data_IF_955202918150
#
_entry.id   IF_955202918150
#
_cell.length_a   1.000
_cell.length_b   1.000
_cell.length_c   1.000
_cell.angle_alpha   90.00
_cell.angle_beta   90.00
_cell.angle_gamma   90.00
#
_symmetry.space_group_name_H-M   'P 1'
#
loop_
_entity.id
_entity.type
_entity.pdbx_description
1 polymer ?
#
# COMPACT_ATOMS: atom_id res chain seq x y z
N UNK A 1 13.32 -9.18 25.61
CA UNK A 1 13.17 -10.53 24.16
C UNK A 1 12.72 -9.44 23.04
N UNK A 2 13.37 -10.02 21.96
CA UNK A 2 13.77 -9.28 20.50
C UNK A 2 12.22 -9.63 19.77
N UNK A 3 11.47 -9.43 19.51
CA UNK A 3 9.68 -9.74 18.92
C UNK A 3 10.76 -9.98 17.77
N UNK A 4 10.44 -11.67 17.37
CA UNK A 4 11.22 -12.27 16.11
C UNK A 4 9.42 -11.83 15.31
N UNK A 5 9.52 -10.88 14.59
CA UNK A 5 8.34 -10.96 13.44
C UNK A 5 8.81 -12.08 12.37
N UNK A 6 7.33 -13.00 12.67
CA UNK A 6 7.71 -14.18 11.51
C UNK A 6 7.72 -13.58 10.11
N UNK A 7 8.66 -14.67 9.37
CA UNK A 7 9.11 -14.02 8.23
C UNK A 7 8.03 -14.03 7.22
N UNK A 8 7.79 -12.87 6.39
CA UNK A 8 6.41 -12.75 6.12
C UNK A 8 6.67 -14.07 5.24
N UNK A 9 5.17 -14.43 4.78
CA UNK A 9 4.70 -15.39 3.62
C UNK A 9 5.17 -14.53 2.24
N UNK A 10 6.09 -14.35 1.40
CA UNK A 10 6.73 -13.92 0.28
C UNK A 10 5.82 -13.33 -0.39
N UNK A 11 4.71 -12.37 -0.20
CA UNK A 11 3.95 -11.92 -1.37
C UNK A 11 4.78 -11.89 -3.02
N UNK A 12 3.75 -12.21 -3.86
CA UNK A 12 4.74 -12.52 -5.03
C UNK A 12 4.93 -11.15 -5.81
N UNK A 13 4.46 -10.11 -4.75
CA UNK A 13 4.76 -8.38 -5.76
C UNK A 13 6.20 -8.48 -5.88
N UNK A 14 7.32 -8.69 -5.00
CA UNK A 14 8.59 -8.47 -5.11
C UNK A 14 9.42 -8.74 -6.49
N UNK A 15 8.51 -9.89 -7.35
CA UNK A 15 9.18 -10.08 -8.62
C UNK A 15 8.22 -9.35 -9.86
N UNK A 16 6.95 -9.20 -9.28
CA UNK A 16 6.10 -7.70 -10.33
C UNK A 16 6.73 -7.06 -11.10
N UNK A 17 7.20 -7.26 -12.52
CA UNK A 17 7.92 -6.25 -13.60
C UNK A 17 6.66 -5.05 -13.59
N UNK A 18 7.34 -3.75 -14.06
CA UNK A 18 6.03 -2.93 -14.26
C UNK A 18 5.09 -3.17 -15.43
N UNK A 19 5.56 -3.98 -16.15
CA UNK A 19 4.69 -4.52 -17.81
C UNK A 19 3.56 -5.08 -16.77
N UNK A 20 4.13 -6.28 -15.58
CA UNK A 20 2.65 -6.85 -15.13
C UNK A 20 1.84 -6.08 -14.39
N UNK A 21 2.39 -5.29 -13.40
CA UNK A 21 1.75 -4.57 -12.51
C UNK A 21 0.74 -3.44 -13.42
N UNK A 22 0.79 -2.85 -14.60
CA UNK A 22 0.16 -2.53 -15.83
C UNK A 22 -1.15 -3.26 -16.08
N UNK A 23 -0.57 -4.18 -16.57
CA UNK A 23 -1.71 -5.57 -17.04
C UNK A 23 -2.24 -6.06 -15.93
N UNK A 24 -1.86 -5.93 -14.74
CA UNK A 24 -2.80 -5.95 -13.43
C UNK A 24 -4.12 -4.81 -13.06
N UNK A 25 -3.51 -3.78 -13.49
CA UNK A 25 -4.50 -2.46 -13.78
C UNK A 25 -5.38 -2.33 -14.70
N UNK A 26 -4.55 -3.03 -15.48
CA UNK A 26 -6.01 -2.44 -17.17
C UNK A 26 -7.13 -3.59 -16.73
N UNK A 27 -7.10 -4.46 -16.17
CA UNK A 27 -8.58 -5.18 -15.76
C UNK A 27 -9.36 -4.51 -14.76
N UNK A 28 -9.01 -3.09 -14.12
CA UNK A 28 -9.85 -2.66 -13.44
C UNK A 28 -10.22 -1.27 -13.87
N UNK A 29 -9.24 -0.73 -14.61
CA UNK A 29 -8.79 0.93 -14.80
C UNK A 29 -9.10 1.07 -16.81
N UNK A 30 -9.87 1.40 -17.37
CA UNK A 30 -9.77 1.50 -18.52
C UNK A 30 -9.00 3.11 -18.94
N UNK A 31 -7.63 2.44 -19.99
CA UNK A 31 -7.09 3.85 -20.49
C UNK A 31 -6.43 3.76 -19.47
N UNK A 32 -5.68 5.10 -19.69
CA UNK A 32 -5.15 5.95 -18.42
C UNK A 32 -3.65 5.34 -18.50
N UNK A 33 -3.24 5.08 -19.31
CA UNK A 33 -1.73 4.37 -19.63
C UNK A 33 -0.18 4.76 -19.20
N UNK A 34 -0.48 6.47 -19.26
CA UNK A 34 0.86 7.12 -18.82
C UNK A 34 0.64 7.10 -17.01
N UNK A 35 -0.69 7.38 -16.24
CA UNK A 35 -0.52 7.06 -14.91
C UNK A 35 -0.76 5.76 -14.63
N UNK A 36 -1.18 4.58 -15.27
CA UNK A 36 -0.32 3.06 -14.83
C UNK A 36 0.63 2.84 -15.03
N UNK A 37 2.02 3.67 -15.84
CA UNK A 37 2.91 3.37 -16.01
C UNK A 37 3.76 4.09 -14.91
N UNK A 38 2.98 5.28 -14.48
CA UNK A 38 3.73 5.95 -13.74
C UNK A 38 3.89 5.51 -12.26
N UNK A 39 2.76 4.84 -12.01
CA UNK A 39 2.65 3.88 -10.13
C UNK A 39 3.38 2.62 -10.47
N UNK A 40 3.41 1.75 -11.71
CA UNK A 40 4.04 0.83 -11.79
C UNK A 40 5.49 0.87 -11.56
N UNK A 41 6.31 1.92 -12.35
CA UNK A 41 7.62 2.27 -12.20
C UNK A 41 8.13 2.70 -10.31
N UNK A 42 7.13 3.87 -9.50
CA UNK A 42 7.12 4.10 -8.71
C UNK A 42 7.16 2.84 -7.59
N UNK A 43 6.46 1.93 -7.98
CA UNK A 43 6.26 0.14 -6.92
C UNK A 43 7.51 -0.47 -6.99
N UNK A 44 7.79 -0.40 -8.35
CA UNK A 44 9.27 -1.40 -8.96
C UNK A 44 9.99 -1.02 -8.21
N UNK A 45 10.24 0.80 -8.08
CA UNK A 45 11.33 1.73 -7.72
C UNK A 45 11.49 1.25 -6.10
N UNK A 46 10.73 1.08 -5.36
CA UNK A 46 10.31 0.70 -3.46
C UNK A 46 11.09 -1.03 -3.48
N UNK A 47 10.72 -1.64 -4.55
CA UNK A 47 11.23 -3.35 -4.72
C UNK A 47 12.22 -3.08 -4.56
N UNK A 48 13.14 -2.02 -5.82
CA UNK A 48 14.34 -2.13 -5.92
C UNK A 48 15.10 -1.00 -4.94
N UNK A 49 15.01 -0.19 -4.28
CA UNK A 49 15.37 -0.01 -2.58
C UNK A 49 15.95 -0.67 -1.92
N UNK A 50 14.56 -1.96 -1.77
CA UNK A 50 14.93 -2.82 -0.62
C UNK A 50 16.12 -3.77 -1.04
N UNK A 51 16.69 -4.08 -2.61
CA UNK A 51 17.39 -4.52 -2.85
C UNK A 51 18.89 -3.98 -2.81
N UNK A 52 18.99 -2.74 -2.39
CA UNK A 52 20.27 -2.04 -1.93
C UNK A 52 20.95 -2.24 -0.70
N UNK A 53 22.53 -1.90 -0.62
CA UNK A 53 22.81 -1.63 0.72
C UNK A 53 22.05 -0.82 1.87
N UNK A 54 22.11 -0.89 2.98
CA UNK A 54 21.82 0.38 4.01
C UNK A 54 22.14 1.72 3.94
N UNK A 55 23.16 1.86 3.21
CA UNK A 55 23.69 3.07 3.06
C UNK A 55 23.24 3.93 2.22
N UNK A 56 23.24 2.90 0.72
CA UNK A 56 22.57 3.31 -0.28
C UNK A 56 20.94 3.47 -0.47
N UNK A 57 20.49 3.09 0.23
CA UNK A 57 19.19 2.87 0.22
C UNK A 57 18.71 4.24 1.22
N UNK A 58 19.11 4.88 1.71
CA UNK A 58 18.69 5.92 2.59
C UNK A 58 19.19 7.19 1.83
N UNK A 59 19.43 7.16 0.97
CA UNK A 59 19.75 8.45 -0.11
C UNK A 59 18.62 8.22 -1.15
N UNK A 60 17.95 7.33 -1.59
CA UNK A 60 17.07 6.47 -2.29
C UNK A 60 15.03 7.45 -1.39
N UNK A 61 15.20 8.25 -2.01
CA UNK A 61 13.68 8.74 -1.88
C UNK A 61 12.70 8.07 -2.44
N UNK A 62 11.25 7.63 -1.57
CA UNK A 62 10.32 7.44 -2.51
C UNK A 62 10.03 8.59 -3.64
N UNK A 63 9.40 8.17 -4.87
CA UNK A 63 8.90 8.56 -5.84
C UNK A 63 7.89 8.80 -6.05
N UNK A 64 7.50 10.13 -5.17
CA UNK A 64 5.86 10.41 -5.05
C UNK A 64 4.96 10.51 -6.25
N UNK A 65 3.97 10.50 -6.35
CA UNK A 65 3.06 10.88 -7.54
C UNK A 65 1.94 11.97 -7.44
N UNK A 66 1.97 12.57 -8.32
CA UNK A 66 1.20 14.08 -8.54
C UNK A 66 0.15 13.27 -9.97
N UNK A 67 -1.49 13.23 -9.51
CA UNK A 67 -1.94 12.60 -10.55
C UNK A 67 -3.40 14.20 -11.08
N UNK A 68 -2.99 14.23 -12.28
CA UNK A 68 -3.45 15.38 -12.84
C UNK A 68 -4.83 15.20 -13.96
N UNK A 69 -6.09 15.68 -13.40
CA UNK A 69 -7.30 15.71 -14.70
C UNK A 69 -8.41 15.29 -13.73
N UNK A 70 -9.20 15.33 -14.68
CA UNK A 70 -10.91 15.46 -14.09
C UNK A 70 -11.33 14.66 -13.20
N UNK A 71 -12.23 14.48 -12.91
CA UNK A 71 -13.14 13.56 -11.62
C UNK A 71 -13.97 12.54 -12.41
N UNK A 72 -13.31 11.29 -11.48
CA UNK A 72 -14.00 10.17 -12.56
C UNK A 72 -13.42 9.75 -13.44
N UNK A 73 -12.22 9.96 -13.82
CA UNK A 73 -11.19 9.10 -14.77
C UNK A 73 -10.47 8.33 -14.08
N UNK A 74 -10.82 7.81 -12.92
CA UNK A 74 -9.59 6.40 -11.90
C UNK A 74 -8.71 6.70 -11.59
N UNK A 75 -8.78 7.95 -11.20
CA UNK A 75 -6.83 8.36 -10.28
C UNK A 75 -7.04 7.91 -8.78
N UNK A 76 -8.27 7.95 -8.11
CA UNK A 76 -8.40 7.30 -6.97
C UNK A 76 -8.38 5.52 -7.16
N UNK A 77 -9.02 4.94 -8.31
CA UNK A 77 -9.22 3.92 -8.26
C UNK A 77 -7.82 3.13 -8.77
N UNK A 78 -6.82 3.84 -9.58
CA UNK A 78 -5.20 3.20 -10.08
C UNK A 78 -4.89 3.51 -8.32
N UNK A 79 -4.77 4.05 -8.11
CA UNK A 79 -4.19 4.52 -6.16
C UNK A 79 -4.57 3.07 -5.75
N UNK A 80 -5.77 2.98 -5.63
CA UNK A 80 -6.50 2.21 -4.46
C UNK A 80 -6.00 0.75 -4.85
N UNK A 81 -6.34 -0.13 -6.22
CA UNK A 81 -5.76 -1.04 -7.05
C UNK A 81 -4.37 -1.80 -6.70
N UNK A 82 -3.66 -0.49 -6.82
CA UNK A 82 -2.44 -0.49 -6.76
C UNK A 82 -1.86 -1.24 -5.25
N UNK A 83 -2.27 -0.35 -4.46
CA UNK A 83 -2.33 -0.59 -2.86
C UNK A 83 -2.62 -2.38 -2.48
N UNK A 84 -3.70 -2.60 -3.14
CA UNK A 84 -4.38 -3.95 -3.02
C UNK A 84 -3.37 -4.84 -3.54
N UNK A 85 -3.02 -4.74 -4.73
CA UNK A 85 -1.92 -5.50 -5.53
C UNK A 85 -0.72 -5.57 -4.74
N UNK A 86 -0.51 -4.36 -4.41
CA UNK A 86 0.89 -4.59 -3.19
C UNK A 86 0.53 -5.44 -2.15
N UNK A 87 -0.67 -5.30 -1.75
CA UNK A 87 -0.90 -5.75 -0.21
C UNK A 87 -0.33 -4.55 1.17
N UNK A 88 -0.47 -3.36 0.72
CA UNK A 88 -0.28 -2.19 1.42
C UNK A 88 -1.64 -1.73 1.78
N UNK A 89 -1.15 -1.00 3.16
CA UNK A 89 -2.37 -0.23 4.13
C UNK A 89 -2.48 0.72 2.95
N UNK A 90 -4.00 1.18 2.72
CA UNK A 90 -3.98 2.55 1.91
C UNK A 90 -5.31 3.34 2.49
N UNK A 91 -4.97 4.57 2.86
CA UNK A 91 -6.07 5.66 3.26
C UNK A 91 -6.07 6.98 1.86
N UNK A 92 -6.92 7.17 1.93
CA UNK A 92 -7.47 8.47 1.15
C UNK A 92 -7.97 9.48 1.82
N UNK A 93 -7.37 10.29 1.50
CA UNK A 93 -7.87 11.95 2.42
C UNK A 93 -7.89 12.95 1.39
N UNK A 94 -8.55 14.12 1.80
CA UNK A 94 -8.85 15.11 1.31
C UNK A 94 -8.49 16.21 2.23
N UNK A 95 -7.29 17.10 1.33
CA UNK A 95 -6.27 18.08 1.54
C UNK A 95 -6.97 19.20 2.22
N UNK A 96 -8.37 19.56 1.69
CA UNK A 96 -8.84 20.81 2.15
C UNK A 96 -9.81 20.80 3.51
N UNK A 97 -10.13 19.32 4.31
CA UNK A 97 -10.26 19.22 5.25
C UNK A 97 -8.82 19.20 6.98
N UNK A 98 -7.78 19.91 6.21
CA UNK A 98 -6.75 20.33 6.77
C UNK A 98 -6.41 21.80 6.59
N UNK A 99 -7.17 22.53 5.76
CA UNK A 99 -7.14 24.01 5.72
C UNK A 99 -8.07 25.02 5.84
N UNK A 100 -9.31 24.55 6.52
CA UNK A 100 -10.22 24.52 6.48
C UNK A 100 -10.63 25.40 8.09
N UNK A 101 -11.00 27.05 8.33
CA UNK A 101 -11.06 27.53 9.37
C UNK A 101 -11.40 26.69 10.81
N UNK A 102 -10.13 26.87 12.05
CA UNK A 102 -10.81 26.45 12.61
C UNK A 102 -10.15 25.08 13.38
N UNK A 103 -8.78 25.41 14.44
CA UNK A 103 -7.99 25.07 15.17
C UNK A 103 -8.12 23.48 16.22
N UNK A 104 -9.24 23.06 15.59
CA UNK A 104 -9.88 21.75 16.49
C UNK A 104 -10.08 20.38 15.93
N UNK A 105 -10.33 20.49 14.63
CA UNK A 105 -10.94 19.55 13.91
C UNK A 105 -9.95 18.03 13.66
N UNK A 106 -8.80 18.50 12.56
CA UNK A 106 -8.08 17.17 12.31
C UNK A 106 -6.21 17.50 12.23
N UNK A 107 -5.48 16.90 12.75
CA UNK A 107 -4.14 17.29 13.05
C UNK A 107 -3.72 16.51 11.59
N UNK A 108 -2.81 16.51 10.53
CA UNK A 108 -2.05 15.97 9.75
C UNK A 108 -1.30 14.86 10.17
N UNK A 109 -0.63 14.70 11.85
CA UNK A 109 -0.67 13.26 11.63
C UNK A 109 -1.39 12.61 11.73
N UNK A 110 -2.76 12.76 11.98
CA UNK A 110 -3.85 11.66 12.12
C UNK A 110 -3.66 10.96 10.45
N UNK A 111 -2.77 11.88 9.57
CA UNK A 111 -3.27 10.89 8.39
C UNK A 111 -2.24 9.60 8.71
N UNK A 112 -0.86 9.88 9.64
CA UNK A 112 -0.13 8.40 9.47
C UNK A 112 -0.94 7.47 10.79
N UNK A 113 -1.47 7.90 11.38
CA UNK A 113 -2.22 6.93 12.26
C UNK A 113 -3.44 6.48 12.04
N UNK A 114 -4.15 6.78 11.17
CA UNK A 114 -5.17 6.59 10.49
C UNK A 114 -4.75 4.66 9.54
N UNK A 115 -3.52 5.53 9.12
CA UNK A 115 -2.72 4.58 8.47
C UNK A 115 -2.09 3.36 8.81
N UNK A 116 -1.70 3.72 10.08
CA UNK A 116 -1.19 2.62 10.73
C UNK A 116 -2.39 1.46 11.44
N UNK A 117 -3.50 2.31 11.85
CA UNK A 117 -4.38 1.38 12.11
C UNK A 117 -5.21 0.11 11.22
N UNK A 118 -4.88 1.03 10.24
CA UNK A 118 -5.42 -0.15 8.83
C UNK A 118 -4.63 -1.02 8.64
N UNK A 119 -3.27 -0.72 8.72
CA UNK A 119 -2.09 -1.87 8.45
C UNK A 119 -2.10 -2.65 9.55
N UNK A 120 -2.09 -2.34 11.25
CA UNK A 120 -2.99 -3.53 11.71
C UNK A 120 -3.79 -4.27 11.78
N UNK A 121 -4.63 -3.73 11.14
CA UNK A 121 -6.22 -4.38 10.70
C UNK A 121 -5.56 -5.45 10.35
N UNK A 122 -5.24 -5.41 8.96
CA UNK A 122 -4.76 -6.43 8.57
C UNK A 122 -3.94 -7.44 8.22
N UNK A 123 -2.80 -6.94 9.39
CA UNK A 123 -1.73 -7.66 9.66
C UNK A 123 -2.63 -8.84 10.90
N UNK A 124 -3.46 -8.48 11.97
CA UNK A 124 -4.96 -9.34 12.64
C UNK A 124 -5.58 -9.91 12.19
N UNK A 125 -5.77 -9.81 10.64
CA UNK A 125 -6.60 -10.52 9.76
C UNK A 125 -6.15 -11.57 9.14
N UNK A 126 -4.65 -11.65 8.74
CA UNK A 126 -3.61 -12.51 8.58
C UNK A 126 -3.27 -13.53 9.33
N UNK A 127 -3.09 -12.98 9.99
CA UNK A 127 -2.69 -13.73 11.75
C UNK A 127 -3.90 -14.59 12.13
N UNK A 128 -5.20 -13.95 12.04
CA UNK A 128 -6.63 -14.67 12.45
C UNK A 128 -6.99 -16.38 11.17
N UNK A 129 -6.80 -15.89 9.99
CA UNK A 129 -6.71 -16.94 9.19
C UNK A 129 -5.72 -17.82 9.56
N UNK A 130 -4.21 -17.24 9.62
CA UNK A 130 -2.98 -18.27 9.85
C UNK A 130 -3.60 -19.69 11.21
N UNK A 131 -3.77 -19.03 12.05
CA UNK A 131 -4.36 -19.83 13.37
C UNK A 131 -5.39 -20.53 13.15
N UNK A 132 -6.52 -20.10 12.50
CA UNK A 132 -7.72 -20.69 12.22
C UNK A 132 -7.84 -21.78 11.77
N UNK A 133 -6.75 -22.69 10.97
CA UNK A 133 -6.50 -24.13 11.02
C UNK A 133 -6.69 -24.89 12.67
N UNK A 134 -5.40 -24.42 13.44
CA UNK A 134 -5.00 -24.93 14.58
C UNK A 134 -6.24 -24.67 15.50
N UNK A 135 -6.84 -23.90 15.70
CA UNK A 135 -8.03 -22.89 16.50
C UNK A 135 -8.68 -24.17 16.58
N UNK A 136 -9.41 -24.75 15.19
CA UNK A 136 -10.34 -25.53 15.08
C UNK A 136 -10.42 -26.82 15.40
N UNK A 137 -8.84 -27.60 14.94
CA UNK A 137 -8.68 -28.85 15.54
C UNK A 137 -8.61 -28.78 17.22
N UNK A 138 -8.23 -27.96 17.82
CA UNK A 138 -7.81 -27.69 19.63
C UNK A 138 -9.54 -27.37 20.17
N UNK A 139 -10.84 -26.91 18.98
CA UNK A 139 -12.03 -27.18 19.66
C UNK A 139 -12.84 -28.84 19.01
N UNK A 140 -12.01 -29.28 18.12
CA UNK A 140 -13.31 -30.54 18.23
C UNK A 140 -12.34 -31.53 19.01
N UNK A 141 -11.08 -31.48 19.45
CA UNK A 141 -10.91 -32.30 20.47
C UNK A 141 -11.36 -31.55 22.10
#
# INVERSE_FOLDING_TARGET
MPIYLPQTTQTSTDALTPRQIVAELDKYVIGQAAAKRAVAIALRNRMRRRKLPPELAEDVAPKNILMIGPTGVGKTEIARRLARLAQSPFLKVEASKYTEVGYVGRDVESMVRDLVELAMGMVRDERREEVRGKAKQNAEE
#
